data_IF_877693544041
#
_entry.id   IF_877693544041
#
_cell.length_a   1.000
_cell.length_b   1.000
_cell.length_c   1.000
_cell.angle_alpha   90.00
_cell.angle_beta   90.00
_cell.angle_gamma   90.00
#
_symmetry.space_group_name_H-M   'P 1'
#
loop_
_entity.id
_entity.type
_entity.pdbx_description
1 polymer ?
#
# COMPACT_ATOMS: atom_id res chain seq x y z
N UNK A 1 -11.43 4.15 -7.71
CA UNK A 1 -10.33 4.43 -7.31
C UNK A 1 -10.77 6.16 -7.50
N UNK A 2 -11.15 7.01 -8.58
CA UNK A 2 -11.40 8.33 -8.71
C UNK A 2 -11.73 9.17 -7.88
N UNK A 3 -13.28 8.63 -7.52
CA UNK A 3 -13.83 9.51 -6.36
C UNK A 3 -12.97 9.80 -4.85
N UNK A 4 -12.41 8.71 -4.44
CA UNK A 4 -11.35 8.88 -3.28
C UNK A 4 -10.33 9.94 -3.62
N UNK A 5 -9.79 9.87 -4.67
CA UNK A 5 -8.80 11.14 -5.16
C UNK A 5 -9.10 12.28 -4.99
N UNK A 6 -10.51 12.65 -6.31
CA UNK A 6 -11.25 13.66 -5.39
C UNK A 6 -11.45 14.02 -3.46
N UNK A 7 -11.89 13.66 -3.36
CA UNK A 7 -12.51 13.51 -1.43
C UNK A 7 -11.11 13.59 -0.88
N UNK A 8 -10.21 13.00 -1.08
CA UNK A 8 -8.54 13.43 -0.08
C UNK A 8 -7.93 14.90 -0.65
N UNK A 9 -8.45 15.12 -1.93
CA UNK A 9 -8.06 16.43 -2.16
C UNK A 9 -8.90 17.67 -1.55
N UNK A 10 -10.06 17.53 -1.85
CA UNK A 10 -11.08 18.49 -1.00
C UNK A 10 -10.82 18.35 0.47
N UNK A 11 -10.34 17.05 1.02
CA UNK A 11 -9.96 17.34 2.45
C UNK A 11 -8.62 17.75 2.97
N UNK A 12 -7.56 17.61 1.85
CA UNK A 12 -6.52 18.42 2.36
C UNK A 12 -6.24 19.80 1.89
N UNK A 13 -7.23 20.35 1.04
CA UNK A 13 -7.20 21.90 0.64
C UNK A 13 -8.06 22.57 1.82
N UNK A 14 -9.12 21.97 2.43
CA UNK A 14 -9.87 22.53 4.12
C UNK A 14 -8.73 22.40 4.89
N UNK A 15 -8.22 21.22 5.34
CA UNK A 15 -7.33 21.17 6.12
C UNK A 15 -5.93 21.99 6.14
N UNK A 16 -5.19 22.88 5.33
CA UNK A 16 -4.15 23.79 4.62
C UNK A 16 -5.15 24.78 5.15
N UNK A 17 -6.25 25.08 4.32
CA UNK A 17 -6.50 26.33 4.48
C UNK A 17 -6.97 26.75 6.37
N UNK A 18 -7.02 25.49 7.10
CA UNK A 18 -7.10 25.89 8.33
C UNK A 18 -5.98 25.41 9.31
N UNK A 19 -5.02 25.63 8.49
CA UNK A 19 -3.30 25.61 9.27
C UNK A 19 -3.18 24.15 9.53
N UNK A 20 -3.80 23.28 9.29
CA UNK A 20 -2.88 22.02 9.43
C UNK A 20 -2.32 21.67 7.87
N UNK A 21 -1.04 22.10 8.14
CA UNK A 21 0.03 21.24 6.95
C UNK A 21 1.11 20.31 7.21
N UNK A 22 0.67 19.38 8.40
CA UNK A 22 1.38 17.91 8.56
C UNK A 22 0.34 17.05 7.54
N UNK A 23 -0.50 17.36 7.59
CA UNK A 23 -1.82 15.74 6.95
C UNK A 23 -1.86 15.73 5.94
N UNK A 24 -0.94 14.32 5.33
CA UNK A 24 -0.57 13.83 4.21
C UNK A 24 -1.68 13.55 3.70
N UNK A 25 -1.80 13.43 2.47
CA UNK A 25 -3.14 12.66 1.95
C UNK A 25 -3.51 11.11 1.41
N UNK A 26 -1.87 10.80 1.22
CA UNK A 26 -1.76 9.48 0.45
C UNK A 26 -0.32 9.18 0.65
N UNK A 27 -0.40 8.08 1.60
CA UNK A 27 1.07 6.85 1.69
C UNK A 27 0.79 6.33 0.94
N UNK A 28 1.45 5.76 -0.17
CA UNK A 28 1.25 4.68 -0.74
C UNK A 28 1.77 3.43 -0.77
N UNK A 29 3.06 3.92 0.58
CA UNK A 29 4.46 3.03 0.90
C UNK A 29 5.00 2.02 -0.50
N UNK A 30 6.06 3.09 -0.95
CA UNK A 30 6.66 2.19 -2.03
C UNK A 30 8.00 3.26 -1.88
N UNK A 31 8.98 2.16 -0.53
CA UNK A 31 10.26 2.74 -0.33
C UNK A 31 11.36 2.14 -1.03
N UNK A 32 12.39 2.39 -0.86
CA UNK A 32 13.32 2.28 -2.29
C UNK A 32 14.58 0.71 -1.87
N UNK A 33 13.26 -0.70 -1.39
CA UNK A 33 13.57 -1.49 -1.06
C UNK A 33 12.34 -2.50 -1.18
N UNK A 34 12.79 -3.74 -1.64
CA UNK A 34 11.50 -4.91 -1.97
C UNK A 34 10.12 -4.28 -1.90
N UNK A 35 9.90 -4.26 -0.72
CA UNK A 35 8.27 -3.92 -0.19
C UNK A 35 7.75 -3.19 -1.34
N UNK A 36 8.44 -2.21 -2.34
CA UNK A 36 7.94 -1.59 -2.98
C UNK A 36 7.31 -2.26 -4.35
N UNK A 37 7.92 -3.25 -4.13
CA UNK A 37 7.08 -4.52 -5.42
C UNK A 37 5.80 -4.41 -5.01
N UNK A 38 5.41 -5.54 -3.79
CA UNK A 38 4.34 -5.49 -2.99
C UNK A 38 3.81 -4.60 -3.24
N UNK A 39 3.59 -3.52 -3.50
CA UNK A 39 2.44 -1.98 -3.37
C UNK A 39 2.41 -1.71 -4.97
N UNK A 40 3.32 -1.47 -5.90
CA UNK A 40 3.01 -1.69 -7.34
C UNK A 40 2.63 -2.77 -7.61
N UNK A 41 2.37 -3.71 -7.66
CA UNK A 41 2.03 -5.20 -8.65
C UNK A 41 0.62 -5.01 -7.95
N UNK A 42 0.21 -5.03 -6.72
CA UNK A 42 -1.33 -4.61 -6.23
C UNK A 42 -1.81 -3.79 -6.91
N UNK A 43 -1.29 -2.90 -7.14
CA UNK A 43 -1.78 -1.33 -8.07
C UNK A 43 -2.04 -1.99 -9.31
N UNK A 44 -1.01 -2.47 -10.01
CA UNK A 44 -1.14 -3.01 -11.34
C UNK A 44 -2.06 -4.24 -11.43
N UNK A 45 -2.40 -5.10 -10.40
CA UNK A 45 -3.55 -6.12 -10.55
C UNK A 45 -4.66 -5.49 -10.45
N UNK A 46 -4.77 -4.57 -9.47
CA UNK A 46 -6.29 -3.56 -9.12
C UNK A 46 -6.89 -3.43 -10.70
N UNK A 47 -6.20 -2.93 -11.57
CA UNK A 47 -6.38 -2.64 -12.97
C UNK A 47 -6.67 -3.52 -13.70
N UNK A 48 -6.57 -4.83 -13.75
CA UNK A 48 -7.62 -5.39 -14.72
C UNK A 48 -9.61 -5.42 -15.02
N UNK A 49 -9.54 -6.08 -15.92
CA UNK A 49 -10.91 -5.41 -16.40
C UNK A 49 -11.98 -6.09 -15.48
N UNK A 50 -11.98 -7.65 -15.72
CA UNK A 50 -12.66 -8.82 -14.79
C UNK A 50 -11.67 -8.96 -13.46
N UNK A 51 -13.00 -9.69 -12.80
CA UNK A 51 -12.21 -10.15 -11.42
C UNK A 51 -11.57 -11.56 -11.75
N UNK A 52 -11.73 -12.41 -12.21
CA UNK A 52 -10.81 -13.74 -12.81
C UNK A 52 -10.12 -13.34 -13.94
N UNK A 53 -9.37 -11.99 -13.99
CA UNK A 53 -7.94 -12.35 -15.22
C UNK A 53 -7.11 -12.49 -14.26
N UNK A 54 -6.14 -13.07 -15.27
CA UNK A 54 -4.88 -12.71 -14.65
C UNK A 54 -4.00 -11.75 -14.40
N UNK A 55 -2.83 -11.80 -14.10
CA UNK A 55 -1.85 -10.56 -14.17
C UNK A 55 -2.01 -9.50 -15.26
N UNK A 56 -1.97 -8.76 -15.05
CA UNK A 56 -1.57 -7.93 -16.35
C UNK A 56 -0.05 -7.73 -16.88
N UNK A 57 0.13 -8.18 -18.39
CA UNK A 57 1.91 -8.07 -18.20
C UNK A 57 2.11 -6.10 -18.56
N UNK A 58 3.29 -6.04 -18.18
CA UNK A 58 3.92 -4.50 -18.06
C UNK A 58 3.61 -3.82 -19.28
N UNK A 59 3.72 -4.28 -20.50
CA UNK A 59 3.36 -3.76 -21.41
C UNK A 59 1.94 -3.22 -22.34
N UNK A 60 0.97 -3.90 -21.05
CA UNK A 60 -0.21 -4.05 -21.19
C UNK A 60 -1.00 -2.35 -20.86
N UNK A 61 -2.36 -2.12 -21.50
CA UNK A 61 -2.72 -1.24 -21.48
C UNK A 61 -3.53 -0.77 -19.70
N UNK A 62 -3.71 -2.20 -19.10
CA UNK A 62 -4.08 -2.23 -17.62
C UNK A 62 -2.85 -1.49 -16.65
N UNK A 63 -1.52 -2.11 -16.96
CA UNK A 63 -0.39 -1.58 -16.71
C UNK A 63 -0.44 0.08 -16.45
N UNK A 64 -0.31 0.50 -17.94
CA UNK A 64 -0.07 1.67 -18.31
C UNK A 64 -1.46 2.91 -17.38
N UNK A 65 -2.15 2.61 -17.40
CA UNK A 65 -3.77 3.06 -16.81
C UNK A 65 -3.34 3.01 -15.34
N UNK A 66 -2.82 1.80 -15.10
CA UNK A 66 -2.37 1.65 -13.15
C UNK A 66 -1.38 2.84 -12.60
N UNK A 67 -0.34 2.90 -13.59
CA UNK A 67 0.94 3.82 -13.78
C UNK A 67 0.21 5.43 -14.11
N UNK A 68 0.11 5.79 -15.45
CA UNK A 68 -1.17 6.96 -15.13
C UNK A 68 -1.55 7.48 -13.86
N UNK A 69 -2.78 6.55 -13.00
CA UNK A 69 -2.93 6.51 -12.33
C UNK A 69 -2.63 6.97 -10.57
N UNK A 70 -1.42 6.31 -10.64
CA UNK A 70 -0.82 6.26 -9.70
C UNK A 70 0.04 7.30 -9.56
N UNK A 71 0.89 8.12 -10.52
CA UNK A 71 1.23 9.07 -10.74
C UNK A 71 0.32 10.17 -10.45
N UNK A 72 -0.97 10.02 -10.81
CA UNK A 72 -1.93 10.86 -10.41
C UNK A 72 -1.89 11.28 -8.96
N UNK A 73 -2.17 10.31 -8.37
CA UNK A 73 -2.43 10.01 -7.20
C UNK A 73 -1.49 10.40 -5.91
N UNK A 74 -0.08 10.45 -6.86
CA UNK A 74 1.32 10.62 -5.99
C UNK A 74 1.09 12.55 -6.51
N UNK A 75 1.11 12.96 -7.55
CA UNK A 75 0.84 14.79 -7.66
C UNK A 75 -0.14 14.90 -6.84
N UNK A 76 -1.43 14.55 -7.18
CA UNK A 76 -2.30 15.55 -5.99
C UNK A 76 -2.80 14.93 -4.71
N UNK A 77 -2.06 13.79 -4.34
CA UNK A 77 -2.16 13.45 -2.47
C UNK A 77 -0.92 13.41 -2.09
N UNK A 78 -0.24 13.18 -2.52
CA UNK A 78 0.93 12.85 -1.82
C UNK A 78 2.84 14.44 -1.85
N UNK A 79 3.16 14.14 -1.13
CA UNK A 79 4.59 14.33 -1.42
C UNK A 79 5.63 13.21 -1.50
N UNK A 80 6.61 13.99 -2.52
CA UNK A 80 7.74 13.20 -3.13
C UNK A 80 8.06 12.15 -1.80
N UNK A 81 8.33 12.71 -0.60
CA UNK A 81 9.15 12.00 0.93
C UNK A 81 7.83 11.18 0.97
N UNK A 82 6.53 11.53 1.29
CA UNK A 82 5.51 10.91 1.66
C UNK A 82 5.53 9.21 0.94
N UNK A 83 5.45 9.73 -0.46
CA UNK A 83 5.20 8.91 -1.42
C UNK A 83 6.14 7.57 -1.36
N UNK A 84 7.45 7.91 -1.10
CA UNK A 84 8.62 7.15 -0.84
C UNK A 84 9.41 6.65 0.48
N UNK A 85 8.32 6.83 1.32
CA UNK A 85 8.59 7.02 2.91
C UNK A 85 8.99 5.01 2.78
N UNK A 86 9.72 5.09 3.40
CA UNK A 86 9.96 3.69 4.39
C UNK A 86 8.74 3.51 5.61
N UNK A 87 8.95 2.25 6.13
CA UNK A 87 8.20 1.19 7.37
C UNK A 87 7.91 2.60 8.22
N UNK A 88 9.24 2.78 8.99
CA UNK A 88 9.23 3.99 10.59
C UNK A 88 7.73 4.94 10.00
N UNK A 89 8.04 5.83 9.10
CA UNK A 89 7.30 7.05 8.51
C UNK A 89 6.27 6.18 8.54
N UNK A 90 5.84 4.89 7.88
CA UNK A 90 4.29 4.66 7.49
C UNK A 90 3.93 4.21 8.82
N UNK A 91 4.75 3.30 9.37
CA UNK A 91 4.12 2.90 10.89
C UNK A 91 3.76 4.64 11.87
N UNK A 92 4.76 5.57 11.91
CA UNK A 92 4.23 6.82 12.42
C UNK A 92 2.79 6.96 11.88
N UNK A 93 2.72 7.40 10.73
CA UNK A 93 1.19 7.72 10.48
C UNK A 93 -0.08 7.07 10.52
N UNK A 94 0.34 5.89 10.68
CA UNK A 94 -0.55 4.54 11.42
C UNK A 94 -0.92 4.85 12.71
N UNK A 95 -0.30 5.61 13.39
CA UNK A 95 -0.14 5.58 14.79
C UNK A 95 -0.64 7.02 14.98
N UNK A 96 0.22 8.08 14.79
CA UNK A 96 -0.38 9.56 14.86
C UNK A 96 -1.41 10.12 14.53
N UNK A 97 -2.18 9.34 13.16
CA UNK A 97 -3.22 9.73 13.00
C UNK A 97 -3.37 10.63 12.08
N UNK A 98 -2.18 11.11 11.02
CA UNK A 98 -2.36 12.49 10.23
C UNK A 98 -1.71 11.98 8.88
N UNK A 99 -2.64 11.26 8.65
CA UNK A 99 -3.04 10.72 6.98
C UNK A 99 -4.23 10.97 6.57
N UNK A 100 -4.72 10.98 5.38
CA UNK A 100 -6.18 10.47 5.19
C UNK A 100 -5.99 9.37 4.61
N UNK A 101 -5.21 8.46 3.51
CA UNK A 101 -5.28 7.34 3.05
C UNK A 101 -3.64 7.09 3.37
N UNK A 102 -3.54 5.83 4.36
CA UNK A 102 -2.05 4.72 4.00
C UNK A 102 -2.77 3.58 3.82
N UNK A 103 -1.49 3.14 2.94
CA UNK A 103 -1.22 1.67 2.40
C UNK A 103 -0.09 1.17 3.33
N UNK A 104 -0.58 0.11 3.71
CA UNK A 104 0.58 -1.10 4.80
C UNK A 104 0.07 -2.26 4.87
N UNK A 105 0.79 -3.06 5.24
CA UNK A 105 0.75 -4.46 5.84
C UNK A 105 0.21 -4.41 6.99
N UNK A 106 -0.45 -5.38 7.40
CA UNK A 106 -1.46 -6.02 8.19
C UNK A 106 -1.02 -5.66 9.66
N UNK A 107 -1.40 -4.42 10.60
CA UNK A 107 -0.38 -3.86 11.22
C UNK A 107 -1.24 -4.04 12.51
N UNK A 108 -1.56 -4.20 14.16
CA UNK A 108 -2.53 -4.61 14.77
C UNK A 108 -2.75 -2.90 15.61
N UNK A 109 -1.98 -2.17 16.43
CA UNK A 109 -1.75 -0.97 16.72
C UNK A 109 -2.18 0.33 15.66
N UNK A 110 -2.91 0.26 15.29
CA UNK A 110 -3.29 1.71 14.59
C UNK A 110 -4.28 2.90 15.53
N UNK A 111 -4.12 3.65 15.01
CA UNK A 111 -4.68 5.01 15.33
C UNK A 111 -6.32 5.01 15.18
N UNK A 112 -7.24 5.41 16.00
CA UNK A 112 -8.70 4.52 16.19
C UNK A 112 -9.63 5.58 14.84
N UNK A 113 -9.10 6.81 14.51
CA UNK A 113 -9.58 7.31 13.54
C UNK A 113 -9.45 6.57 11.72
N UNK A 114 -8.16 5.48 12.21
CA UNK A 114 -8.49 4.68 10.99
C UNK A 114 -9.46 3.69 10.96
N UNK A 115 -10.02 3.02 9.36
CA UNK A 115 -10.88 2.30 9.55
C UNK A 115 -10.35 1.25 8.04
N UNK A 116 -9.61 0.34 8.55
CA UNK A 116 -9.25 -0.98 7.51
C UNK A 116 -10.04 -1.49 6.38
N UNK A 117 -9.94 -1.26 5.13
CA UNK A 117 -10.37 -1.22 3.70
C UNK A 117 -9.77 -2.37 2.72
N UNK A 118 -10.45 -3.06 1.87
CA UNK A 118 -9.65 -4.08 0.70
C UNK A 118 -8.96 -2.43 0.00
N UNK A 119 -7.73 -2.67 -0.65
CA UNK A 119 -7.48 -2.16 -1.68
C UNK A 119 -8.20 -1.51 -3.19
N UNK A 120 -8.57 0.06 -2.85
CA UNK A 120 -10.01 0.12 -4.16
C UNK A 120 -9.38 0.45 -5.14
N UNK A 121 -10.00 -0.71 -6.53
CA UNK A 121 -9.19 -0.66 -8.11
C UNK A 121 -9.61 0.32 -8.50
N UNK A 122 -10.01 -0.11 -9.91
CA UNK A 122 -9.84 1.06 -11.09
C UNK A 122 -11.87 0.57 -11.28
N UNK A 123 -12.19 -0.46 -11.17
CA UNK A 123 -13.60 -0.96 -11.13
C UNK A 123 -14.19 -1.73 -10.12
N UNK A 124 -15.19 -0.83 -9.62
CA UNK A 124 -15.90 -0.68 -8.19
C UNK A 124 -15.91 -2.39 -7.35
N UNK A 125 -15.40 -3.44 -8.48
CA UNK A 125 -16.01 -4.68 -7.30
C UNK A 125 -14.21 -5.32 -7.37
N UNK A 126 -12.99 -4.65 -8.25
CA UNK A 126 -11.89 -5.30 -8.20
C UNK A 126 -10.59 -5.07 -7.32
N UNK A 127 -10.38 -5.49 -7.12
CA UNK A 127 -9.02 -5.19 -6.00
C UNK A 127 -7.80 -6.07 -6.47
N UNK A 128 -6.35 -5.15 -5.56
CA UNK A 128 -5.16 -6.21 -6.03
C UNK A 128 -4.88 -6.59 -3.96
N UNK A 129 -4.13 -7.75 -3.76
CA UNK A 129 -3.48 -8.00 -2.70
C UNK A 129 -2.66 -8.42 -2.42
N UNK A 130 -0.97 -8.45 -2.40
CA UNK A 130 -0.30 -9.29 -1.92
C UNK A 130 -0.36 -9.46 -0.57
N UNK A 131 -0.04 -11.60 -0.93
CA UNK A 131 0.11 -12.08 0.56
C UNK A 131 1.65 -12.03 1.04
N UNK A 132 2.01 -11.58 2.01
CA UNK A 132 3.65 -12.04 2.74
C UNK A 132 3.83 -13.13 3.37
N UNK A 133 4.71 -13.71 4.49
CA UNK A 133 4.98 -14.82 4.70
C UNK A 133 6.27 -15.32 4.67
N UNK A 134 6.67 -16.13 6.04
CA UNK A 134 7.58 -16.53 6.20
C UNK A 134 8.10 -17.95 5.46
N UNK A 135 9.06 -18.71 4.80
CA UNK A 135 9.25 -20.09 4.82
C UNK A 135 10.38 -20.20 5.67
N UNK A 136 10.10 -21.21 6.34
CA UNK A 136 11.63 -21.50 7.51
C UNK A 136 11.81 -22.74 6.74
N UNK A 137 12.76 -23.00 6.62
CA UNK A 137 13.58 -24.08 6.45
C UNK A 137 14.99 -24.48 7.07
N UNK A 138 15.02 -26.07 7.24
CA UNK A 138 15.87 -26.26 8.40
C UNK A 138 17.32 -26.77 7.18
N UNK A 139 18.52 -26.62 7.53
CA UNK A 139 19.44 -27.16 6.53
C UNK A 139 19.96 -28.19 6.99
N UNK A 140 19.83 -29.02 5.99
CA UNK A 140 20.55 -30.50 6.14
C UNK A 140 21.53 -30.59 6.20
N UNK A 141 22.17 -29.92 6.86
CA UNK A 141 23.68 -30.30 7.51
C UNK A 141 23.86 -30.40 9.14
N UNK A 142 22.69 -30.20 9.77
CA UNK A 142 21.99 -29.99 11.06
C UNK A 142 21.37 -31.45 11.10
N UNK A 143 21.86 -32.07 11.99
CA UNK A 143 21.73 -33.71 11.76
C UNK A 143 20.52 -33.17 13.62
N UNK A 144 19.41 -33.71 13.23
CA UNK A 144 18.49 -33.56 14.46
C UNK A 144 19.31 -35.02 15.54
N UNK A 145 19.89 -34.25 16.43
CA UNK A 145 20.38 -35.13 17.65
C UNK A 145 19.04 -35.53 17.98
N UNK A 146 18.62 -36.25 17.88
CA UNK A 146 17.64 -37.15 19.07
C UNK A 146 18.21 -37.40 20.47
N UNK A 147 18.44 -36.39 21.71
CA UNK A 147 18.54 -37.17 22.50
C UNK A 147 17.75 -38.62 23.06
N UNK A 148 18.53 -39.89 22.81
CA UNK A 148 17.83 -41.01 23.23
C UNK A 148 17.83 -40.30 25.27
N UNK A 149 16.62 -40.86 25.78
CA UNK A 149 16.36 -40.24 27.35
C UNK A 149 16.80 -42.06 27.57
N UNK A 150 17.70 -41.79 28.76
CA UNK A 150 18.44 -42.99 29.62
C UNK A 150 17.30 -43.34 30.44
#
# INVERSE_FOLDING_TARGET
MGRNVKIGNEILKEERANGNNELIGYNGFIPDYENYLSSVEEFIFSFRNNITSHYPGYDSTEAQNAFKKLKQIKNDLSSNEAFRSNDSFSIEKLTDGKAIFIKYWFFQTVNKVYKKSILPGNIKVISGSTIGGYNIGINNKYQIIEKKKQ
#
